data_IF_507102142602
#
_entry.id   IF_507102142602
#
_cell.length_a   1.000
_cell.length_b   1.000
_cell.length_c   1.000
_cell.angle_alpha   90.00
_cell.angle_beta   90.00
_cell.angle_gamma   90.00
#
_symmetry.space_group_name_H-M   'P 1'
#
loop_
_entity.id
_entity.type
_entity.pdbx_description
1 polymer ?
#
# COMPACT_ATOMS: atom_id res chain seq x y z
N UNK A 1 65.14 -34.65 34.07
CA UNK A 1 65.19 -33.87 33.06
C UNK A 1 63.87 -34.04 32.13
N UNK A 2 63.04 -32.89 32.95
CA UNK A 2 61.59 -32.86 31.96
C UNK A 2 61.71 -32.01 31.01
N UNK A 3 61.88 -32.01 30.00
CA UNK A 3 61.84 -30.89 28.61
C UNK A 3 59.87 -30.64 28.77
N UNK A 4 59.89 -29.56 28.88
CA UNK A 4 58.78 -28.64 28.93
C UNK A 4 58.53 -28.34 27.31
N UNK A 5 57.21 -29.01 27.61
CA UNK A 5 56.60 -28.87 25.97
C UNK A 5 56.02 -27.74 25.59
N UNK A 6 56.93 -26.64 25.18
CA UNK A 6 56.74 -24.91 24.67
C UNK A 6 55.78 -25.07 23.38
N UNK A 7 54.51 -24.61 23.78
CA UNK A 7 53.49 -24.71 22.86
C UNK A 7 54.07 -23.94 21.91
N UNK A 8 54.19 -24.07 20.60
CA UNK A 8 55.34 -22.97 19.62
C UNK A 8 53.58 -22.32 19.20
N UNK A 9 53.51 -20.88 19.79
CA UNK A 9 53.10 -20.03 18.99
C UNK A 9 53.32 -19.81 17.48
N UNK A 10 52.53 -20.85 16.53
CA UNK A 10 52.83 -20.68 15.46
C UNK A 10 51.83 -19.24 14.78
N UNK A 11 52.66 -18.81 14.36
CA UNK A 11 52.45 -17.73 13.23
C UNK A 11 50.97 -17.02 13.03
N UNK A 12 50.88 -15.61 14.09
CA UNK A 12 49.97 -14.97 14.18
C UNK A 12 50.37 -13.59 12.84
N UNK A 13 51.24 -13.53 12.55
CA UNK A 13 51.44 -12.20 11.62
C UNK A 13 51.74 -13.12 10.45
N UNK A 14 51.38 -14.38 9.87
CA UNK A 14 51.42 -14.77 8.48
C UNK A 14 50.00 -14.80 7.86
N UNK A 15 48.77 -15.02 9.18
CA UNK A 15 47.14 -15.36 9.05
C UNK A 15 47.12 -13.09 8.41
N UNK A 16 47.72 -12.69 8.95
CA UNK A 16 47.29 -10.89 8.65
C UNK A 16 47.88 -10.75 7.75
N UNK A 17 49.13 -10.94 7.18
CA UNK A 17 49.55 -10.62 5.49
C UNK A 17 48.88 -11.70 4.71
N UNK A 18 48.39 -13.08 5.14
CA UNK A 18 47.30 -13.80 4.21
C UNK A 18 46.09 -12.67 3.41
N UNK A 19 45.82 -12.11 4.79
CA UNK A 19 44.33 -11.87 5.25
C UNK A 19 44.11 -10.54 4.41
N UNK A 20 45.59 -9.60 4.00
CA UNK A 20 45.41 -8.80 3.95
C UNK A 20 45.92 -9.03 2.32
N UNK A 21 46.42 -10.27 1.75
CA UNK A 21 46.79 -10.26 0.16
C UNK A 21 45.69 -10.41 -0.56
N UNK A 22 44.83 -11.49 0.26
CA UNK A 22 43.41 -12.14 -0.08
C UNK A 22 42.38 -10.78 -0.51
N UNK A 23 42.33 -9.61 0.23
CA UNK A 23 41.50 -8.30 -0.27
C UNK A 23 42.42 -7.61 -0.78
N UNK A 24 43.37 -7.53 -1.20
CA UNK A 24 44.45 -6.79 -2.13
C UNK A 24 44.19 -7.41 -3.44
N UNK A 25 43.97 -8.98 -3.59
CA UNK A 25 43.50 -9.42 -4.82
C UNK A 25 41.95 -9.06 -5.20
N UNK A 26 40.87 -9.18 -4.38
CA UNK A 26 39.71 -8.81 -4.59
C UNK A 26 39.43 -7.28 -4.77
N UNK A 27 40.04 -6.76 -4.68
CA UNK A 27 40.77 -5.23 -4.94
C UNK A 27 41.00 -4.97 -5.82
N UNK A 28 41.97 -5.50 -6.62
CA UNK A 28 42.34 -5.73 -8.34
C UNK A 28 41.06 -6.61 -9.34
N UNK A 29 40.59 -7.07 -8.41
CA UNK A 29 39.36 -7.96 -9.55
C UNK A 29 38.04 -7.63 -8.94
N UNK A 30 37.57 -6.62 -9.07
CA UNK A 30 36.07 -6.39 -8.72
C UNK A 30 35.00 -7.27 -8.90
N UNK A 31 35.22 -8.27 -10.23
CA UNK A 31 34.07 -9.19 -10.65
C UNK A 31 34.29 -10.24 -9.37
N UNK A 32 35.13 -10.48 -8.34
CA UNK A 32 35.13 -11.61 -7.82
C UNK A 32 36.35 -12.48 -8.07
N UNK A 33 37.47 -13.25 -7.27
CA UNK A 33 38.47 -13.95 -7.26
C UNK A 33 37.96 -15.69 -7.18
N UNK A 34 38.80 -16.64 -7.72
CA UNK A 34 38.35 -17.79 -7.26
C UNK A 34 39.53 -18.16 -6.47
N UNK A 35 39.50 -19.64 -5.48
CA UNK A 35 40.35 -20.10 -4.68
C UNK A 35 41.56 -21.00 -5.55
N UNK A 36 41.19 -20.76 -6.97
CA UNK A 36 42.59 -21.33 -8.08
C UNK A 36 43.75 -19.63 -8.24
N UNK A 37 43.04 -18.74 -8.09
CA UNK A 37 43.40 -17.30 -8.39
C UNK A 37 44.45 -17.11 -6.86
N UNK A 38 43.67 -17.31 -5.66
CA UNK A 38 44.87 -16.98 -4.53
C UNK A 38 45.45 -18.17 -4.50
N UNK A 39 45.53 -19.63 -4.83
CA UNK A 39 46.50 -20.18 -5.11
C UNK A 39 47.31 -20.11 -5.71
N UNK A 40 46.79 -19.57 -7.13
CA UNK A 40 48.58 -19.60 -7.97
C UNK A 40 49.05 -18.30 -7.48
N UNK A 41 48.76 -17.24 -6.62
CA UNK A 41 49.15 -15.51 -5.95
C UNK A 41 50.08 -15.94 -5.09
N UNK A 42 49.47 -16.90 -4.33
CA UNK A 42 50.18 -17.52 -3.22
C UNK A 42 50.48 -19.19 -2.87
N UNK A 43 51.54 -19.69 -3.47
CA UNK A 43 51.26 -20.98 -4.32
C UNK A 43 52.13 -21.98 -2.86
N UNK A 44 52.39 -20.92 -2.13
CA UNK A 44 53.48 -21.61 -0.84
C UNK A 44 52.15 -22.00 0.44
N UNK A 45 51.02 -21.22 0.06
CA UNK A 45 50.15 -21.38 1.46
C UNK A 45 49.12 -22.76 1.44
N UNK A 46 49.24 -23.69 2.43
CA UNK A 46 48.23 -24.84 2.74
C UNK A 46 46.80 -24.73 2.42
N UNK A 47 46.06 -25.24 1.86
CA UNK A 47 44.62 -25.15 1.40
C UNK A 47 44.09 -25.36 3.09
N UNK A 48 44.40 -25.44 4.25
CA UNK A 48 43.76 -25.66 5.37
C UNK A 48 43.86 -24.25 5.93
N UNK A 49 44.82 -23.41 5.22
CA UNK A 49 45.38 -22.05 6.17
C UNK A 49 44.31 -21.28 5.67
N UNK A 50 44.37 -21.21 4.07
CA UNK A 50 43.41 -20.77 3.25
C UNK A 50 42.19 -20.54 3.42
N UNK A 51 41.77 -22.29 3.48
CA UNK A 51 39.83 -21.79 3.95
C UNK A 51 39.62 -21.01 5.39
N UNK A 52 40.67 -20.72 6.03
CA UNK A 52 40.73 -20.89 7.67
C UNK A 52 40.87 -18.72 7.07
N UNK A 53 41.62 -18.56 6.24
CA UNK A 53 41.44 -16.81 6.30
C UNK A 53 40.25 -16.67 5.43
N UNK A 54 39.64 -17.59 4.58
CA UNK A 54 38.23 -17.03 3.88
C UNK A 54 37.60 -16.96 4.37
N UNK A 55 36.91 -18.37 5.56
CA UNK A 55 36.17 -18.10 6.20
C UNK A 55 36.54 -17.34 7.67
N UNK A 56 37.25 -16.19 8.48
CA UNK A 56 37.42 -15.51 8.60
C UNK A 56 37.08 -14.80 8.15
N UNK A 57 37.39 -13.77 6.92
CA UNK A 57 37.03 -13.43 6.45
C UNK A 57 35.62 -13.11 6.14
N UNK A 58 35.05 -13.80 5.71
CA UNK A 58 33.16 -14.08 5.54
C UNK A 58 32.60 -13.98 6.50
N UNK A 59 32.85 -14.87 7.84
CA UNK A 59 32.54 -14.27 8.97
C UNK A 59 32.30 -12.96 9.82
N UNK A 60 33.71 -12.38 9.23
CA UNK A 60 33.43 -10.73 9.44
C UNK A 60 33.33 -9.98 8.69
N UNK A 61 32.05 -10.91 7.78
CA UNK A 61 31.37 -10.10 6.68
C UNK A 61 32.01 -9.01 5.80
N UNK A 62 33.12 -9.25 5.16
CA UNK A 62 34.44 -8.80 4.78
C UNK A 62 34.38 -8.84 3.43
N UNK A 63 33.94 -10.33 3.02
CA UNK A 63 33.90 -10.94 2.09
C UNK A 63 32.27 -11.33 1.53
N UNK A 64 32.33 -11.41 0.25
CA UNK A 64 30.50 -11.91 -0.29
C UNK A 64 31.43 -13.35 -1.41
N UNK A 65 30.23 -14.39 -0.94
CA UNK A 65 30.44 -15.94 -1.28
C UNK A 65 29.67 -16.07 -2.29
N UNK A 66 29.36 -16.03 -3.70
CA UNK A 66 28.72 -16.17 -4.66
C UNK A 66 29.55 -17.38 -5.79
N UNK A 67 28.48 -18.11 -6.61
CA UNK A 67 28.73 -19.47 -7.19
C UNK A 67 27.88 -18.90 -8.51
N UNK A 68 28.96 -19.57 -9.76
CA UNK A 68 29.15 -19.22 -10.84
C UNK A 68 28.99 -20.75 -11.38
N UNK A 69 29.03 -21.05 -12.92
CA UNK A 69 29.16 -22.01 -13.18
C UNK A 69 30.03 -22.85 -13.34
N UNK A 70 30.94 -21.93 -13.11
CA UNK A 70 32.20 -22.19 -12.93
C UNK A 70 32.99 -22.41 -11.28
N UNK A 71 32.39 -22.38 -10.40
CA UNK A 71 32.50 -22.50 -9.54
C UNK A 71 32.33 -21.51 -7.95
N UNK A 72 32.87 -21.39 -7.14
CA UNK A 72 32.76 -20.17 -6.18
C UNK A 72 33.62 -19.19 -6.14
N UNK A 73 32.78 -17.84 -6.15
CA UNK A 73 33.57 -16.67 -6.30
C UNK A 73 33.37 -16.19 -5.28
N UNK A 74 34.93 -15.55 -4.68
CA UNK A 74 35.22 -14.21 -3.63
C UNK A 74 34.94 -12.79 -3.87
N UNK A 75 34.04 -11.82 -3.29
CA UNK A 75 34.46 -10.89 -3.39
C UNK A 75 34.59 -10.06 -2.52
N UNK A 76 35.13 -8.81 -2.07
CA UNK A 76 34.90 -8.00 -1.26
C UNK A 76 33.38 -6.99 -1.04
N UNK A 77 32.79 -6.92 0.00
CA UNK A 77 31.76 -6.66 0.62
C UNK A 77 32.15 -5.45 0.37
N UNK A 78 31.33 -4.53 -0.57
CA UNK A 78 31.31 -2.81 -0.59
C UNK A 78 30.61 -2.27 1.08
N UNK A 79 31.85 -1.93 1.39
CA UNK A 79 31.59 -1.15 3.34
C UNK A 79 30.57 -0.13 2.75
N UNK A 80 29.60 0.27 1.31
CA UNK A 80 28.73 1.52 1.39
C UNK A 80 27.31 0.66 1.38
N UNK A 81 27.52 -0.51 1.00
CA UNK A 81 26.28 -1.60 0.56
C UNK A 81 25.39 -2.23 1.66
N UNK A 82 26.22 -2.60 2.67
CA UNK A 82 26.59 -4.01 3.87
C UNK A 82 25.90 -3.13 4.85
N UNK A 83 25.61 -2.37 5.38
CA UNK A 83 24.87 -1.63 6.92
C UNK A 83 23.77 -0.76 6.87
N UNK A 84 22.51 -0.79 5.35
CA UNK A 84 21.72 0.24 5.70
C UNK A 84 20.92 -0.85 4.36
N UNK A 85 21.10 -1.86 3.74
CA UNK A 85 20.48 -2.04 2.23
C UNK A 85 19.31 -3.68 2.31
N UNK A 86 19.74 -3.99 3.48
CA UNK A 86 18.45 -5.57 3.61
C UNK A 86 17.38 -5.57 4.60
N UNK A 87 17.71 -4.73 5.40
CA UNK A 87 16.44 -5.43 6.42
C UNK A 87 15.55 -3.90 5.90
N UNK A 88 15.45 -3.27 6.07
CA UNK A 88 14.22 -1.71 5.69
C UNK A 88 13.55 -2.04 4.08
N UNK A 89 14.10 -2.23 3.51
CA UNK A 89 13.63 -2.95 2.26
C UNK A 89 12.83 -4.11 2.07
N UNK A 90 12.84 -5.17 3.40
CA UNK A 90 12.36 -6.33 3.77
C UNK A 90 11.15 -6.22 4.65
N UNK A 91 11.08 -5.09 5.12
CA UNK A 91 9.88 -4.22 6.10
C UNK A 91 9.43 -3.77 5.19
N UNK A 92 9.65 -2.54 4.23
CA UNK A 92 9.10 -2.01 3.34
C UNK A 92 7.93 -3.22 2.39
N UNK A 93 8.65 -4.19 1.43
CA UNK A 93 7.85 -5.18 0.95
C UNK A 93 6.99 -5.70 1.95
N UNK A 94 7.07 -6.25 3.36
CA UNK A 94 5.85 -6.82 4.34
C UNK A 94 5.01 -6.09 4.69
N UNK A 95 4.91 -5.20 4.87
CA UNK A 95 4.31 -3.74 4.70
C UNK A 95 3.14 -3.62 3.56
N UNK A 96 3.78 -3.54 2.46
CA UNK A 96 2.88 -3.34 1.47
C UNK A 96 2.74 -4.71 1.13
N UNK A 97 2.67 -5.91 0.93
CA UNK A 97 1.93 -7.25 1.20
C UNK A 97 1.12 -7.17 1.92
N UNK A 98 1.01 -6.18 3.31
CA UNK A 98 -0.43 -6.61 3.89
C UNK A 98 -1.31 -5.75 3.70
N UNK A 99 -0.87 -4.53 2.91
CA UNK A 99 -2.09 -3.35 2.56
C UNK A 99 -2.47 -4.00 1.24
N UNK A 100 -1.33 -4.61 0.35
CA UNK A 100 -2.27 -5.41 -0.97
C UNK A 100 -3.86 -6.42 -0.69
N UNK A 101 -3.37 -7.04 0.64
CA UNK A 101 -4.06 -8.47 1.37
C UNK A 101 -5.33 -7.69 1.82
N UNK A 102 -5.29 -6.57 1.94
CA UNK A 102 -6.51 -5.34 2.26
C UNK A 102 -7.25 -5.09 1.39
N UNK A 103 -6.70 -5.24 0.37
CA UNK A 103 -7.79 -4.72 -0.81
C UNK A 103 -8.53 -3.23 -0.77
N UNK A 104 -9.83 -3.50 -1.56
CA UNK A 104 -10.76 -2.52 -1.64
C UNK A 104 -11.14 -1.41 0.17
N UNK A 105 -11.15 -2.35 1.06
CA UNK A 105 -11.33 -2.22 2.08
C UNK A 105 -9.93 -1.19 2.56
N UNK A 106 -9.28 -1.28 2.19
CA UNK A 106 -7.66 -0.81 3.14
C UNK A 106 -7.75 -0.88 4.33
N UNK A 107 -6.57 -0.56 5.06
CA UNK A 107 -5.86 -1.31 6.45
C UNK A 107 -5.50 -0.14 7.26
N UNK A 108 -6.35 -0.34 8.31
CA UNK A 108 -5.25 0.74 9.37
C UNK A 108 -4.28 0.34 10.09
N UNK A 109 -3.44 1.70 9.95
CA UNK A 109 -1.84 1.52 11.04
C UNK A 109 -1.87 0.57 12.03
N UNK A 110 -2.92 0.58 12.78
CA UNK A 110 -2.65 -0.21 14.13
C UNK A 110 -2.91 -1.73 13.92
N UNK A 111 -3.37 -1.97 12.77
CA UNK A 111 -3.81 -3.06 11.99
C UNK A 111 -2.35 -3.51 11.18
N UNK A 112 -1.66 -3.17 10.46
CA UNK A 112 -0.31 -2.99 9.55
C UNK A 112 0.29 -3.41 10.85
N UNK A 113 0.41 -2.23 12.04
CA UNK A 113 1.80 -2.89 12.76
C UNK A 113 1.47 -4.53 13.51
N UNK A 114 0.16 -4.46 13.85
CA UNK A 114 -0.13 -6.20 14.48
C UNK A 114 0.30 -6.86 12.97
N UNK A 115 0.14 -6.62 12.42
CA UNK A 115 0.32 -8.02 11.32
C UNK A 115 1.71 -8.04 10.98
N UNK A 116 2.44 -6.77 10.50
CA UNK A 116 4.20 -6.86 10.37
C UNK A 116 4.94 -6.66 11.10
N UNK A 117 4.18 -6.96 12.46
CA UNK A 117 5.27 -7.03 13.88
C UNK A 117 6.13 -6.10 13.91
N UNK A 118 6.17 -4.80 13.49
CA UNK A 118 6.76 -3.59 13.72
C UNK A 118 6.60 -2.94 14.57
N UNK A 119 7.54 -1.68 15.24
CA UNK A 119 6.95 -0.59 15.56
C UNK A 119 6.37 0.59 15.00
N UNK A 120 5.52 1.08 15.77
CA UNK A 120 4.35 1.82 15.13
C UNK A 120 5.05 3.27 14.34
N UNK A 121 6.49 3.20 15.21
CA UNK A 121 6.97 4.69 14.70
C UNK A 121 7.87 4.52 13.37
N UNK A 122 8.23 2.90 12.82
CA UNK A 122 8.77 2.40 11.91
C UNK A 122 7.89 2.05 10.51
N UNK A 123 6.81 1.90 11.25
CA UNK A 123 5.12 1.11 10.06
C UNK A 123 5.23 3.35 9.57
N UNK A 124 4.90 4.04 10.46
CA UNK A 124 4.18 5.35 9.95
C UNK A 124 5.73 5.86 8.50
N UNK A 125 6.61 5.88 8.85
CA UNK A 125 7.92 5.78 8.13
C UNK A 125 7.92 5.24 6.98
N UNK A 126 7.87 3.74 6.74
CA UNK A 126 7.60 3.03 5.81
C UNK A 126 6.18 3.84 5.04
N UNK A 127 5.23 4.09 5.45
CA UNK A 127 3.83 4.64 5.06
C UNK A 127 4.20 5.94 4.22
N UNK A 128 4.91 6.97 4.68
CA UNK A 128 4.94 8.37 4.43
C UNK A 128 6.08 7.84 2.91
N UNK A 129 6.80 6.68 3.32
CA UNK A 129 7.76 6.56 1.94
C UNK A 129 6.49 5.91 0.58
N UNK A 130 6.05 4.83 0.67
CA UNK A 130 5.32 4.39 -0.05
C UNK A 130 4.06 5.06 -0.73
N UNK A 131 3.80 5.87 0.27
CA UNK A 131 3.03 7.27 -0.38
C UNK A 131 3.82 8.38 -0.94
N UNK A 132 4.81 8.46 -0.65
CA UNK A 132 5.79 9.46 -1.79
C UNK A 132 5.99 8.93 -2.95
N UNK A 133 6.09 7.47 -2.78
CA UNK A 133 6.45 6.85 -4.23
C UNK A 133 5.42 6.44 -4.88
N UNK A 134 3.60 7.24 -4.56
CA UNK A 134 2.63 6.82 -5.25
C UNK A 134 2.56 5.37 -5.24
N UNK A 135 2.57 4.05 -4.14
CA UNK A 135 2.46 3.02 -4.50
C UNK A 135 1.06 2.85 -3.96
N UNK A 136 1.68 3.15 -2.40
CA UNK A 136 0.04 3.17 -1.73
C UNK A 136 -0.64 5.07 -1.73
N UNK A 137 -2.36 4.82 -1.31
CA UNK A 137 -2.97 6.05 -1.24
C UNK A 137 -3.59 6.20 0.29
N UNK A 138 -3.81 6.91 0.69
CA UNK A 138 -4.88 7.03 2.38
C UNK A 138 -6.23 7.51 1.91
N UNK A 139 -6.86 6.77 2.50
CA UNK A 139 -8.27 7.42 2.59
C UNK A 139 -8.66 7.10 3.42
N UNK A 140 -9.55 8.54 4.50
CA UNK A 140 -10.39 8.33 5.51
C UNK A 140 -11.46 7.27 5.01
N UNK A 141 -12.02 6.45 5.92
CA UNK A 141 -13.38 6.03 5.93
C UNK A 141 -14.41 6.51 6.21
N UNK A 142 -15.69 6.41 5.53
CA UNK A 142 -16.91 7.83 6.38
C UNK A 142 -17.19 6.71 7.11
N UNK A 143 -17.43 5.46 6.78
CA UNK A 143 -17.86 4.43 8.03
C UNK A 143 -17.28 3.99 9.30
N UNK A 144 -16.04 4.71 9.44
CA UNK A 144 -15.24 4.33 10.69
C UNK A 144 -14.67 6.06 11.18
N UNK A 145 -15.78 6.65 11.41
CA UNK A 145 -15.60 7.97 11.92
C UNK A 145 -14.44 8.31 11.45
N UNK A 146 -14.22 8.82 10.48
CA UNK A 146 -12.99 9.33 9.26
C UNK A 146 -11.74 9.02 10.10
N UNK A 147 -11.53 7.64 10.00
CA UNK A 147 -10.52 6.91 10.39
C UNK A 147 -9.65 7.09 9.13
N UNK A 148 -8.24 7.17 8.67
CA UNK A 148 -6.99 7.14 7.86
C UNK A 148 -7.10 5.13 7.13
N UNK A 149 -7.67 5.03 6.44
CA UNK A 149 -7.15 3.55 5.93
C UNK A 149 -6.26 4.14 4.92
N UNK A 150 -5.35 2.82 4.76
CA UNK A 150 -4.32 2.85 3.28
C UNK A 150 -5.11 1.82 2.28
N UNK A 151 -4.60 1.53 1.26
CA UNK A 151 -4.75 0.79 0.27
C UNK A 151 -4.09 0.98 -0.83
N UNK A 152 -3.74 0.42 -2.05
CA UNK A 152 -2.81 0.25 -3.33
C UNK A 152 -3.41 1.61 -4.26
N UNK A 153 -2.03 2.55 -4.34
CA UNK A 153 -2.54 3.69 -5.14
C UNK A 153 -3.54 3.64 -6.23
N UNK A 154 -3.55 2.53 -7.00
CA UNK A 154 -4.30 2.07 -8.31
C UNK A 154 -5.75 1.35 -7.99
N UNK A 155 -6.04 1.13 -6.78
CA UNK A 155 -7.40 0.59 -6.16
C UNK A 155 -8.14 1.61 -5.89
N UNK A 156 -9.60 1.52 -6.62
CA UNK A 156 -10.29 1.96 -5.98
C UNK A 156 -11.41 2.00 -4.75
N UNK A 157 -11.37 2.68 -3.70
CA UNK A 157 -12.01 2.20 -2.76
C UNK A 157 -13.40 2.12 -2.64
N UNK A 158 -13.78 0.92 -1.73
CA UNK A 158 -14.92 0.30 -1.74
C UNK A 158 -15.93 1.10 -1.37
N UNK A 159 -17.03 1.43 -1.83
CA UNK A 159 -18.50 1.89 -1.31
C UNK A 159 -18.63 1.89 0.26
N UNK A 160 -18.64 1.41 0.92
CA UNK A 160 -18.79 0.89 2.28
C UNK A 160 -17.70 1.96 3.08
N UNK A 161 -16.66 2.19 2.36
CA UNK A 161 -15.63 2.98 2.47
C UNK A 161 -15.71 4.49 2.18
N UNK A 162 -15.97 4.93 1.15
CA UNK A 162 -16.40 6.19 0.70
C UNK A 162 -17.76 7.04 1.44
N UNK A 163 -18.96 6.16 1.40
CA UNK A 163 -20.06 6.75 1.81
C UNK A 163 -20.94 6.26 0.43
N UNK A 164 -20.53 5.55 -0.15
CA UNK A 164 -21.60 5.90 -2.22
C UNK A 164 -21.87 7.50 -2.13
N UNK A 165 -23.04 7.21 -3.12
CA UNK A 165 -23.26 8.61 -4.32
C UNK A 165 -23.45 9.77 -3.42
N UNK A 166 -23.49 10.23 -2.20
CA UNK A 166 -23.42 11.02 -1.46
C UNK A 166 -22.13 11.74 -1.01
N UNK A 167 -20.97 11.00 -1.07
CA UNK A 167 -19.48 11.89 -0.62
C UNK A 167 -18.93 11.85 -2.16
N UNK A 168 -18.04 12.79 -1.72
CA UNK A 168 -17.31 13.26 -2.69
C UNK A 168 -15.57 13.75 -1.59
N UNK A 169 -14.54 13.42 -2.22
CA UNK A 169 -13.76 13.38 -1.70
C UNK A 169 -13.08 13.19 0.09
N UNK A 170 -14.72 12.24 0.68
CA UNK A 170 -14.69 11.46 1.96
C UNK A 170 -15.57 13.03 2.69
N UNK A 171 -15.78 13.90 2.11
CA UNK A 171 -16.84 14.81 2.29
C UNK A 171 -18.24 14.48 2.00
N UNK A 172 -19.06 14.72 2.93
CA UNK A 172 -20.74 14.81 2.64
C UNK A 172 -21.14 16.03 1.87
N UNK A 173 -21.69 16.05 0.76
CA UNK A 173 -22.15 16.75 -0.08
C UNK A 173 -23.40 17.17 -0.03
N UNK A 174 -23.43 17.56 1.67
CA UNK A 174 -24.87 18.25 1.72
C UNK A 174 -25.99 19.07 0.77
N UNK A 175 -24.48 20.33 0.19
CA UNK A 175 -25.37 21.36 -0.93
C UNK A 175 -26.31 20.13 -2.45
N UNK A 176 -25.43 18.96 -2.56
CA UNK A 176 -26.13 18.15 -3.72
C UNK A 176 -27.66 17.67 -2.77
N UNK A 177 -27.83 16.82 -1.90
CA UNK A 177 -28.89 16.51 -0.64
C UNK A 177 -30.04 18.02 -1.22
N UNK A 178 -29.49 19.06 -0.84
CA UNK A 178 -30.49 20.41 -0.98
C UNK A 178 -31.04 20.77 -2.44
N UNK A 179 -30.12 20.52 -3.48
CA UNK A 179 -30.54 21.03 -4.71
C UNK A 179 -31.18 20.03 -5.38
N UNK A 180 -31.01 18.76 -4.77
CA UNK A 180 -31.89 17.26 -5.28
C UNK A 180 -32.88 18.02 -4.81
N UNK A 181 -33.63 17.73 -3.38
CA UNK A 181 -34.50 17.98 -2.79
C UNK A 181 -35.34 18.71 -3.27
N UNK A 182 -34.62 20.00 -3.69
CA UNK A 182 -35.18 21.24 -4.43
C UNK A 182 -35.95 20.97 -5.63
N UNK A 183 -35.20 20.01 -6.43
CA UNK A 183 -35.90 19.82 -7.65
C UNK A 183 -36.99 18.79 -7.87
N UNK A 184 -37.07 17.82 -6.36
CA UNK A 184 -38.24 16.82 -6.25
C UNK A 184 -39.12 18.13 -5.88
N UNK A 185 -39.23 19.17 -4.96
CA UNK A 185 -40.37 19.33 -4.65
C UNK A 185 -40.65 20.27 -5.77
N UNK A 186 -39.81 20.91 -6.51
CA UNK A 186 -40.29 22.16 -7.92
C UNK A 186 -41.33 20.76 -8.41
N UNK A 187 -40.56 19.68 -9.10
CA UNK A 187 -41.23 19.27 -9.35
C UNK A 187 -42.85 18.53 -9.42
N UNK A 188 -42.80 18.41 -8.46
CA UNK A 188 -43.80 17.77 -7.32
C UNK A 188 -45.07 19.21 -7.02
N UNK A 189 -45.24 20.33 -7.03
CA UNK A 189 -44.98 21.42 -7.09
C UNK A 189 -45.87 21.64 -8.48
N UNK A 190 -44.90 21.72 -9.75
CA UNK A 190 -45.49 21.74 -10.70
C UNK A 190 -46.90 21.25 -11.32
N UNK A 191 -46.58 19.53 -10.92
CA UNK A 191 -47.46 18.44 -10.93
C UNK A 191 -48.83 18.93 -10.45
N UNK A 192 -48.83 19.23 -9.40
CA UNK A 192 -50.09 19.92 -8.26
C UNK A 192 -50.78 21.35 -9.25
N UNK A 193 -49.89 22.36 -9.74
CA UNK A 193 -49.86 23.41 -10.19
C UNK A 193 -50.69 22.93 -11.23
N UNK A 194 -50.53 22.10 -12.30
CA UNK A 194 -51.14 21.66 -13.73
C UNK A 194 -52.61 20.99 -13.61
N UNK A 195 -52.44 19.90 -12.28
CA UNK A 195 -53.69 19.47 -11.99
C UNK A 195 -54.71 20.56 -11.38
N UNK A 196 -54.40 21.75 -10.69
CA UNK A 196 -55.25 22.65 -10.29
C UNK A 196 -55.98 23.16 -11.83
N UNK A 197 -54.88 23.58 -12.63
CA UNK A 197 -55.16 24.48 -13.55
C UNK A 197 -56.18 23.81 -14.74
N UNK A 198 -55.85 22.09 -14.64
CA UNK A 198 -56.59 21.62 -15.72
C UNK A 198 -58.07 21.50 -16.09
N UNK A 199 -58.47 22.37 -14.64
CA UNK A 199 -60.19 22.49 -14.35
C UNK A 199 -61.30 20.99 -14.62
N UNK A 200 -60.21 20.14 -14.57
CA UNK A 200 -61.32 18.77 -14.24
C UNK A 200 -62.06 18.52 -12.68
N UNK A 201 -63.01 17.52 -13.26
CA UNK A 201 -63.75 16.82 -12.11
C UNK A 201 -62.59 16.71 -10.81
N UNK A 202 -62.91 17.01 -9.51
CA UNK A 202 -62.22 17.22 -8.42
C UNK A 202 -61.61 15.64 -8.23
N UNK A 203 -62.15 14.52 -8.78
CA UNK A 203 -61.86 13.55 -8.24
C UNK A 203 -60.47 13.01 -9.45
N UNK A 204 -60.41 13.60 -10.72
CA UNK A 204 -59.54 13.37 -11.79
C UNK A 204 -58.31 14.53 -11.10
N UNK A 205 -58.83 15.80 -11.21
CA UNK A 205 -57.81 16.71 -10.53
C UNK A 205 -56.70 16.39 -9.42
N UNK A 206 -57.56 15.86 -8.34
CA UNK A 206 -56.84 14.50 -6.92
C UNK A 206 -55.71 13.89 -7.70
N UNK A 207 -56.30 13.12 -8.16
CA UNK A 207 -55.82 11.86 -9.28
C UNK A 207 -54.36 12.21 -9.64
N UNK A 208 -54.57 13.25 -10.77
CA UNK A 208 -53.41 14.06 -11.69
C UNK A 208 -52.45 14.64 -10.21
N UNK A 209 -52.66 15.17 -9.23
CA UNK A 209 -51.74 15.73 -8.39
C UNK A 209 -50.81 14.98 -8.08
N UNK A 210 -50.89 13.87 -8.26
CA UNK A 210 -50.45 12.56 -7.31
C UNK A 210 -48.71 12.41 -8.11
N UNK A 211 -47.55 12.02 -7.68
CA UNK A 211 -46.29 11.39 -8.38
C UNK A 211 -46.04 9.97 -7.92
N UNK A 212 -45.92 9.20 -8.71
CA UNK A 212 -45.22 7.85 -8.31
C UNK A 212 -43.73 8.10 -7.76
N UNK A 213 -42.86 7.52 -7.22
CA UNK A 213 -41.31 7.51 -6.94
C UNK A 213 -40.36 7.11 -8.37
N UNK A 214 -40.97 6.82 -9.21
CA UNK A 214 -40.60 6.36 -10.78
C UNK A 214 -40.54 7.72 -11.46
N UNK A 215 -41.56 8.47 -11.59
CA UNK A 215 -42.01 9.31 -12.18
C UNK A 215 -41.21 10.70 -11.68
N UNK A 216 -40.86 10.79 -10.50
CA UNK A 216 -40.14 11.86 -9.89
C UNK A 216 -38.38 11.45 -10.05
N UNK A 217 -37.90 10.20 -10.14
CA UNK A 217 -37.15 9.45 -10.54
C UNK A 217 -36.12 9.99 -11.37
N UNK A 218 -37.38 9.80 -12.76
CA UNK A 218 -37.40 9.67 -13.91
C UNK A 218 -36.80 11.33 -14.34
N UNK A 219 -37.67 12.16 -13.55
CA UNK A 219 -37.36 13.48 -13.83
C UNK A 219 -36.07 14.02 -13.57
N UNK A 220 -35.17 13.66 -12.16
CA UNK A 220 -34.40 13.49 -11.47
C UNK A 220 -33.29 13.33 -12.37
N UNK A 221 -33.14 12.35 -12.97
CA UNK A 221 -32.20 11.60 -13.82
C UNK A 221 -32.46 12.36 -15.24
N UNK A 222 -33.54 12.52 -15.72
CA UNK A 222 -33.36 13.71 -16.94
C UNK A 222 -32.82 15.22 -16.88
N UNK A 223 -32.82 15.72 -15.67
CA UNK A 223 -32.18 16.98 -15.34
C UNK A 223 -30.34 16.89 -15.05
N UNK A 224 -30.40 16.01 -15.08
CA UNK A 224 -28.47 15.30 -15.25
C UNK A 224 -27.72 16.25 -14.33
N UNK A 225 -28.37 16.45 -13.25
CA UNK A 225 -27.76 16.68 -11.60
C UNK A 225 -27.22 15.82 -10.91
N UNK A 226 -27.50 14.60 -11.23
CA UNK A 226 -26.69 13.33 -10.79
C UNK A 226 -25.32 13.17 -11.56
N UNK A 227 -24.26 13.61 -10.69
CA UNK A 227 -22.90 13.22 -11.20
C UNK A 227 -22.42 11.55 -11.22
N UNK A 228 -23.45 10.71 -10.53
CA UNK A 228 -23.34 9.59 -10.39
C UNK A 228 -24.65 8.70 -11.23
N UNK A 229 -24.73 8.97 -12.33
CA UNK A 229 -25.62 7.96 -12.97
C UNK A 229 -25.96 7.04 -13.03
N UNK A 230 -25.06 6.49 -12.81
CA UNK A 230 -24.91 4.60 -12.53
C UNK A 230 -25.91 4.22 -10.72
N UNK A 231 -26.10 5.46 -9.95
CA UNK A 231 -26.94 5.42 -8.97
C UNK A 231 -28.20 5.99 -8.86
N UNK A 232 -28.08 6.58 -9.79
CA UNK A 232 -29.69 7.09 -10.23
C UNK A 232 -30.72 6.06 -11.14
N UNK A 233 -30.93 5.14 -10.44
CA UNK A 233 -31.85 4.43 -11.28
C UNK A 233 -33.20 3.59 -9.92
N UNK A 234 -33.84 2.82 -10.57
CA UNK A 234 -35.81 2.69 -9.78
C UNK A 234 -35.09 1.56 -8.94
N UNK A 235 -35.32 1.83 -7.14
CA UNK A 235 -34.60 1.09 -5.85
C UNK A 235 -33.18 1.32 -6.37
N UNK A 236 -32.28 2.76 -6.47
CA UNK A 236 -31.08 2.72 -6.12
C UNK A 236 -30.71 3.90 -5.12
N UNK A 237 -29.72 4.17 -4.91
CA UNK A 237 -29.73 5.07 -3.40
C UNK A 237 -30.08 6.27 -4.12
N UNK A 238 -30.27 7.30 -5.30
CA UNK A 238 -30.55 8.17 -5.54
C UNK A 238 -31.89 7.97 -5.95
N UNK A 239 -33.02 7.40 -5.50
CA UNK A 239 -34.73 7.16 -5.65
C UNK A 239 -35.61 7.82 -4.33
N UNK A 240 -36.64 8.26 -4.83
CA UNK A 240 -37.47 8.71 -3.41
C UNK A 240 -37.70 7.83 -3.00
N UNK A 241 -37.62 6.21 -3.40
CA UNK A 241 -38.30 4.93 -2.05
C UNK A 241 -36.97 4.19 -1.12
N UNK A 242 -35.98 4.68 -1.72
CA UNK A 242 -34.59 4.01 -1.04
C UNK A 242 -33.78 5.45 -0.49
N UNK A 243 -33.71 6.72 -0.89
CA UNK A 243 -33.10 7.29 -0.16
C UNK A 243 -33.78 8.30 0.76
N UNK A 244 -32.93 7.97 2.24
CA UNK A 244 -33.53 8.89 3.29
C UNK A 244 -33.57 10.55 3.18
N UNK A 245 -32.93 10.99 2.67
CA UNK A 245 -32.76 11.99 2.58
C UNK A 245 -33.63 12.76 1.71
N UNK A 246 -34.16 11.83 0.71
CA UNK A 246 -35.78 12.34 0.13
C UNK A 246 -36.79 12.05 0.78
N UNK A 247 -36.96 10.99 1.60
CA UNK A 247 -38.04 10.38 2.17
C UNK A 247 -38.24 11.38 3.30
N UNK A 248 -37.31 11.40 4.61
CA UNK A 248 -37.25 12.29 5.74
C UNK A 248 -37.71 14.04 5.12
N UNK A 249 -37.57 14.39 4.10
CA UNK A 249 -38.17 15.58 3.17
C UNK A 249 -39.04 15.80 2.32
N UNK A 250 -39.99 14.82 1.90
CA UNK A 250 -41.18 14.60 1.34
C UNK A 250 -42.22 13.97 2.36
N UNK A 251 -42.09 13.91 3.21
CA UNK A 251 -42.86 13.78 4.63
C UNK A 251 -43.27 14.73 5.56
N UNK A 252 -42.74 16.04 5.39
CA UNK A 252 -43.57 16.68 5.94
C UNK A 252 -43.98 17.97 4.58
#
# INVERSE_FOLDING_TARGET
>A
MSEVKLKRETNVLDVVEVENRIKELCQQLPHGITDQVIQNDMPHLEPQQRAMVINKLLSLGQLDLLRNSSGLLYRMKDTQGAGKMKGSDNQEKLVYQVIEDAGNKGIWSRDIRFKSNLPLTEVNKILKNLESKKLIKAVKSVAASKKKVYMLYNLQPDRSVTGGAWYSDQDFESEFVEVLNQQCFKFLQSKAEAAIDSKQSPMVQRNSSFATSHEVWKYICELGISKVFEDCHDGGEISPSHCVYMAEWLDF
#
